data_IF_150124149133
#
_entry.id   IF_150124149133
#
_cell.length_a   1.000
_cell.length_b   1.000
_cell.length_c   1.000
_cell.angle_alpha   90.00
_cell.angle_beta   90.00
_cell.angle_gamma   90.00
#
_symmetry.space_group_name_H-M   'P 1'
#
loop_
_entity.id
_entity.type
_entity.pdbx_description
1 polymer ?
#
# COMPACT_ATOMS: atom_id res chain seq x y z
N UNK A 1 2.39 -12.89 -24.37
CA UNK A 1 1.93 -12.49 -23.00
C UNK A 1 1.82 -10.66 -23.35
N UNK A 2 0.73 -10.31 -22.93
CA UNK A 2 0.82 -8.49 -22.62
C UNK A 2 1.21 -8.10 -21.44
N UNK A 3 2.29 -7.10 -21.91
CA UNK A 3 2.54 -6.68 -20.23
C UNK A 3 1.48 -6.38 -18.98
N UNK A 4 1.49 -6.34 -18.31
CA UNK A 4 0.41 -5.24 -17.20
C UNK A 4 0.40 -4.29 -16.66
N UNK A 5 1.93 -3.81 -17.47
CA UNK A 5 1.53 -2.17 -17.42
C UNK A 5 2.32 -1.55 -18.66
N UNK A 6 1.42 -0.26 -18.99
CA UNK A 6 1.98 -0.28 -20.22
C UNK A 6 2.48 1.48 -19.98
N UNK A 7 3.66 2.11 -20.11
CA UNK A 7 4.17 3.32 -19.84
C UNK A 7 3.95 3.96 -21.44
N UNK A 8 3.52 5.43 -20.76
CA UNK A 8 3.34 6.66 -21.51
C UNK A 8 3.87 7.51 -21.13
N UNK A 9 4.90 7.98 -22.03
CA UNK A 9 5.40 9.56 -22.17
C UNK A 9 4.82 10.67 -22.80
N UNK A 10 4.24 11.43 -22.90
CA UNK A 10 3.56 12.83 -23.68
C UNK A 10 5.43 13.31 -24.20
N UNK A 11 5.27 13.61 -25.55
CA UNK A 11 6.57 14.10 -25.84
C UNK A 11 6.72 15.37 -25.42
N UNK A 12 8.07 15.44 -25.51
CA UNK A 12 8.34 17.00 -25.12
C UNK A 12 8.28 17.19 -23.37
N UNK A 13 7.22 16.46 -22.91
CA UNK A 13 6.79 16.99 -21.17
C UNK A 13 8.00 15.78 -20.41
N UNK A 14 8.21 16.10 -18.90
CA UNK A 14 8.59 15.38 -17.89
C UNK A 14 7.86 13.81 -17.69
N UNK A 15 6.46 14.53 -17.96
CA UNK A 15 5.42 13.08 -17.51
C UNK A 15 5.37 12.13 -18.19
N UNK A 16 5.00 11.49 -16.84
CA UNK A 16 5.12 9.87 -17.34
C UNK A 16 4.09 9.21 -16.51
N UNK A 17 2.89 8.46 -17.29
CA UNK A 17 1.83 7.36 -16.77
C UNK A 17 2.19 6.35 -16.93
N UNK A 18 1.91 5.60 -16.18
CA UNK A 18 1.75 4.14 -16.43
C UNK A 18 -0.30 3.64 -15.97
N UNK A 19 -0.34 2.94 -17.57
CA UNK A 19 -1.20 2.46 -17.47
C UNK A 19 -1.40 1.25 -16.95
N UNK A 20 -2.11 0.48 -15.81
CA UNK A 20 -1.58 -0.55 -15.29
C UNK A 20 -3.59 -1.71 -15.56
N UNK A 21 -3.38 -2.71 -16.31
CA UNK A 21 -4.53 -3.79 -16.64
C UNK A 21 -4.98 -3.89 -15.41
N UNK A 22 -3.97 -4.64 -14.55
CA UNK A 22 -4.95 -4.59 -13.32
C UNK A 22 -3.95 -4.07 -12.20
N UNK A 23 -4.52 -4.09 -11.10
CA UNK A 23 -3.65 -3.24 -10.12
C UNK A 23 -2.16 -4.05 -9.52
N UNK A 24 -2.64 -5.12 -9.34
CA UNK A 24 -1.22 -6.11 -9.41
C UNK A 24 -1.16 -7.44 -10.05
N UNK A 25 0.09 -7.53 -10.44
CA UNK A 25 0.64 -8.80 -11.55
C UNK A 25 -0.05 -9.81 -11.35
N UNK A 26 -1.06 -10.54 -12.39
CA UNK A 26 -1.78 -11.80 -12.04
C UNK A 26 -1.14 -12.72 -12.14
N UNK A 27 0.05 -13.04 -12.97
CA UNK A 27 1.29 -14.31 -12.41
C UNK A 27 1.73 -14.24 -11.12
N UNK A 28 2.03 -12.85 -10.36
CA UNK A 28 2.67 -13.01 -9.19
C UNK A 28 1.92 -14.23 -8.44
N UNK A 29 3.23 -14.79 -7.63
CA UNK A 29 2.49 -16.12 -6.44
C UNK A 29 2.01 -15.29 -5.20
N UNK A 30 3.05 -14.09 -5.13
CA UNK A 30 2.99 -13.46 -3.54
C UNK A 30 1.85 -12.38 -3.31
N UNK A 31 1.14 -11.62 -4.47
CA UNK A 31 0.42 -10.60 -4.28
C UNK A 31 -0.44 -10.61 -5.98
N UNK A 32 -0.66 -11.48 -6.85
CA UNK A 32 -1.56 -11.93 -7.57
C UNK A 32 -3.17 -11.73 -7.31
N UNK A 33 -3.08 -12.77 -6.33
CA UNK A 33 -4.57 -12.48 -5.84
C UNK A 33 -5.48 -11.92 -4.92
N UNK A 34 -4.75 -10.82 -4.44
CA UNK A 34 -4.88 -9.14 -4.47
C UNK A 34 -6.05 -8.44 -5.06
N UNK A 35 -5.29 -8.45 -6.25
CA UNK A 35 -7.14 -8.13 -7.29
C UNK A 35 -8.35 -8.50 -7.11
N UNK A 36 -8.39 -9.67 -6.83
CA UNK A 36 -10.36 -10.41 -6.00
C UNK A 36 -10.21 -9.02 -5.08
N UNK A 37 -9.87 -8.44 -3.89
CA UNK A 37 -10.43 -7.34 -3.19
C UNK A 37 -10.56 -5.65 -4.09
N UNK A 38 -10.19 -5.51 -5.58
CA UNK A 38 -11.01 -4.37 -6.47
C UNK A 38 -11.49 -4.72 -7.40
N UNK A 39 -11.93 -5.91 -7.72
CA UNK A 39 -13.14 -6.58 -8.94
C UNK A 39 -14.18 -5.79 -9.08
N UNK A 40 -14.88 -5.58 -7.80
CA UNK A 40 -15.86 -4.52 -8.10
C UNK A 40 -15.66 -2.87 -7.90
N UNK A 41 -14.40 -2.57 -7.70
CA UNK A 41 -13.60 -0.90 -7.57
C UNK A 41 -14.82 -0.37 -8.24
N UNK A 42 -14.63 -0.58 -9.81
CA UNK A 42 -15.23 0.01 -10.89
C UNK A 42 -16.88 0.47 -10.58
N UNK A 43 -17.43 -0.61 -9.85
CA UNK A 43 -19.03 -0.58 -9.31
C UNK A 43 -18.58 0.98 -8.37
N UNK A 44 -17.66 1.12 -7.61
CA UNK A 44 -17.51 2.10 -6.56
C UNK A 44 -16.96 3.15 -6.23
N UNK A 45 -16.71 3.17 -7.77
CA UNK A 45 -15.96 4.32 -7.94
C UNK A 45 -16.63 6.02 -7.63
N UNK A 46 -15.53 6.30 -7.22
CA UNK A 46 -16.32 8.48 -7.28
C UNK A 46 -15.36 9.33 -8.04
N UNK A 47 -16.00 10.52 -8.49
CA UNK A 47 -15.73 11.06 -9.31
C UNK A 47 -14.98 12.98 -8.25
N UNK A 48 -13.96 13.10 -8.42
CA UNK A 48 -13.22 13.84 -7.80
C UNK A 48 -12.94 15.30 -9.09
N UNK A 49 -13.19 16.26 -8.44
CA UNK A 49 -13.08 17.64 -9.43
C UNK A 49 -11.50 18.05 -9.50
N UNK A 50 -10.32 17.79 -10.03
CA UNK A 50 -9.19 18.18 -9.59
C UNK A 50 -8.72 19.55 -10.62
N UNK A 51 -8.22 20.58 -10.09
CA UNK A 51 -8.02 21.74 -11.44
C UNK A 51 -9.09 22.30 -12.03
N UNK A 52 -10.40 21.49 -12.20
CA UNK A 52 -12.24 21.59 -12.82
C UNK A 52 -12.08 20.64 -13.58
N UNK A 53 -10.69 19.61 -13.85
CA UNK A 53 -11.25 18.61 -14.34
C UNK A 53 -12.24 17.21 -13.65
N UNK A 54 -12.87 16.70 -14.13
CA UNK A 54 -13.29 15.41 -13.53
C UNK A 54 -12.69 14.33 -13.55
N UNK A 55 -12.27 13.77 -12.37
CA UNK A 55 -11.67 12.33 -12.60
C UNK A 55 -11.95 11.13 -11.84
N UNK A 56 -12.58 10.13 -12.54
CA UNK A 56 -12.69 9.09 -11.95
C UNK A 56 -11.78 7.92 -11.14
N UNK A 57 -11.97 8.00 -9.84
CA UNK A 57 -11.01 7.32 -8.79
C UNK A 57 -11.83 6.24 -8.40
N UNK A 58 -11.05 5.58 -7.50
CA UNK A 58 -11.66 4.39 -6.01
C UNK A 58 -12.10 5.15 -5.25
N UNK A 59 -13.21 4.59 -4.85
CA UNK A 59 -13.49 5.20 -3.84
C UNK A 59 -12.43 5.02 -2.27
N UNK A 60 -12.47 5.88 -1.25
CA UNK A 60 -11.95 6.01 -0.22
C UNK A 60 -11.37 4.93 0.44
N UNK A 61 -11.86 4.22 0.73
CA UNK A 61 -11.61 2.59 1.31
C UNK A 61 -11.17 1.78 0.25
N UNK A 62 -11.40 1.61 -0.87
CA UNK A 62 -10.74 1.01 -1.93
C UNK A 62 -9.26 1.58 -2.40
N UNK A 63 -9.14 2.74 -2.34
CA UNK A 63 -7.39 3.03 -2.55
C UNK A 63 -6.98 2.88 -1.49
N UNK A 64 -7.41 3.53 0.19
CA UNK A 64 -6.71 3.37 1.28
C UNK A 64 -6.29 1.37 1.22
N UNK A 65 -7.23 0.53 1.37
CA UNK A 65 -6.77 -0.90 1.24
C UNK A 65 -5.52 -1.12 -0.25
N UNK A 66 -5.78 -0.36 -1.56
CA UNK A 66 -4.60 -0.67 -2.50
C UNK A 66 -3.15 0.25 -1.76
N UNK A 67 -3.29 1.44 -1.14
CA UNK A 67 -2.05 1.89 -1.04
C UNK A 67 -1.12 1.49 0.20
N UNK A 68 -2.22 0.52 1.38
CA UNK A 68 -1.49 -0.39 1.62
C UNK A 68 -0.91 -1.71 1.49
N UNK A 69 -1.53 -2.61 0.61
CA UNK A 69 -1.38 -3.65 -0.32
C UNK A 69 0.23 -3.35 -1.32
N UNK A 70 -0.07 -2.21 -1.69
CA UNK A 70 0.97 -1.65 -2.71
C UNK A 70 2.32 -0.95 -1.27
N UNK A 71 2.08 -0.52 -0.66
CA UNK A 71 3.20 -0.76 0.44
C UNK A 71 3.76 -1.93 0.47
N UNK A 72 3.39 -2.94 0.86
CA UNK A 72 3.63 -3.90 0.82
C UNK A 72 4.48 -5.05 0.24
N UNK A 73 3.84 -4.53 -1.16
CA UNK A 73 4.79 -5.12 -2.41
C UNK A 73 5.93 -4.40 -2.56
N UNK A 74 5.89 -3.52 -2.42
CA UNK A 74 7.52 -2.87 -2.19
C UNK A 74 8.22 -2.98 -0.91
N UNK A 75 7.85 -3.25 0.03
CA UNK A 75 8.46 -3.75 1.04
C UNK A 75 9.35 -5.50 0.74
N UNK A 76 7.92 -6.29 0.02
CA UNK A 76 9.00 -7.62 -0.92
C UNK A 76 10.16 -7.73 -1.52
N UNK A 77 10.47 -5.85 -2.72
CA UNK A 77 10.78 -5.82 -3.35
C UNK A 77 12.53 -4.69 -3.23
N UNK A 78 11.97 -3.84 -2.50
CA UNK A 78 13.11 -2.50 -2.90
C UNK A 78 12.68 -1.61 -1.22
N UNK A 79 11.97 -1.89 -0.34
CA UNK A 79 11.83 -1.66 0.41
C UNK A 79 10.52 -0.36 0.55
N UNK A 80 10.05 0.10 1.42
CA UNK A 80 8.81 0.98 1.85
C UNK A 80 9.42 2.19 2.48
N UNK A 81 9.76 3.16 1.76
CA UNK A 81 9.81 4.74 2.09
C UNK A 81 9.11 5.37 2.82
N UNK A 82 9.30 6.55 3.84
CA UNK A 82 9.07 7.20 4.55
C UNK A 82 8.01 8.06 3.96
N UNK A 83 8.59 8.36 2.30
CA UNK A 83 7.09 9.49 1.67
C UNK A 83 6.17 8.36 1.59
N UNK A 84 5.62 7.18 1.37
CA UNK A 84 4.35 6.19 1.43
C UNK A 84 4.04 6.16 2.57
N UNK A 85 4.53 6.00 3.21
CA UNK A 85 4.25 6.15 4.80
C UNK A 85 3.44 7.35 5.04
N UNK A 86 4.26 8.37 4.85
CA UNK A 86 3.01 9.66 4.95
C UNK A 86 2.17 9.96 4.10
N UNK A 87 1.96 9.58 2.95
CA UNK A 87 0.97 9.29 1.38
C UNK A 87 0.07 8.46 2.15
N UNK A 88 -0.13 7.86 2.86
CA UNK A 88 -0.88 6.90 3.34
C UNK A 88 -1.90 7.18 4.76
N UNK A 89 -0.48 8.25 5.96
CA UNK A 89 -1.47 9.28 7.29
C UNK A 89 -2.14 10.18 6.40
N UNK A 90 -1.87 11.06 5.21
CA UNK A 90 -2.64 12.17 4.88
C UNK A 90 -3.36 11.49 4.26
N UNK A 91 -3.82 10.53 3.36
CA UNK A 91 -5.41 9.99 2.90
C UNK A 91 -5.91 9.95 3.94
N UNK A 92 -5.62 9.24 5.17
CA UNK A 92 -6.59 8.80 6.06
C UNK A 92 -6.89 9.57 7.21
N UNK A 93 -6.66 10.69 7.23
CA UNK A 93 -6.78 12.31 7.75
C UNK A 93 -7.47 13.10 6.59
N UNK A 94 -7.79 12.46 5.61
CA UNK A 94 -8.67 13.60 4.27
C UNK A 94 -10.04 12.68 3.86
N UNK A 95 -9.81 11.60 3.90
CA UNK A 95 -11.02 10.16 3.62
C UNK A 95 -11.74 10.27 5.04
N UNK A 96 -13.30 9.92 4.86
CA UNK A 96 -13.46 8.26 5.80
C UNK A 96 -13.61 7.31 5.19
N UNK A 97 -13.10 6.75 6.09
CA UNK A 97 -12.30 5.30 5.51
C UNK A 97 -12.57 4.03 6.76
N UNK A 98 -13.70 2.97 6.17
CA UNK A 98 -14.10 1.47 6.37
C UNK A 98 -12.71 0.91 6.91
N UNK A 99 -12.23 1.38 8.20
CA UNK A 99 -11.52 0.16 8.47
C UNK A 99 -11.43 -1.26 9.08
N UNK A 100 -12.83 -1.49 9.45
CA UNK A 100 -13.46 -2.45 9.36
C UNK A 100 -13.57 -3.65 8.13
N UNK A 101 -13.78 -2.88 6.97
CA UNK A 101 -13.73 -3.65 5.95
C UNK A 101 -12.47 -3.95 5.56
N UNK A 102 -11.41 -2.93 5.70
CA UNK A 102 -9.91 -2.41 5.60
C UNK A 102 -9.46 -4.29 5.90
N UNK A 103 -9.53 -4.23 7.44
CA UNK A 103 -8.96 -4.95 8.11
C UNK A 103 -9.54 -6.54 8.05
N UNK A 104 -10.53 -6.59 7.82
CA UNK A 104 -11.27 -8.01 7.45
C UNK A 104 -10.80 -8.62 6.27
N UNK A 105 -10.20 -7.54 4.78
CA UNK A 105 -9.47 -8.17 3.60
C UNK A 105 -8.25 -8.44 3.90
N UNK A 106 -7.37 -7.43 4.57
CA UNK A 106 -6.16 -7.73 5.30
C UNK A 106 -5.73 -9.21 5.96
N UNK A 107 -6.80 -9.62 7.03
CA UNK A 107 -6.91 -10.80 7.71
C UNK A 107 -6.76 -12.12 6.71
N UNK A 108 -7.56 -11.84 5.29
CA UNK A 108 -7.50 -13.12 4.93
C UNK A 108 -6.74 -13.16 3.97
N UNK A 109 -5.57 -12.49 3.97
CA UNK A 109 -3.87 -12.83 3.40
C UNK A 109 -3.17 -12.06 4.08
N UNK A 110 -3.13 -12.50 5.57
CA UNK A 110 -2.28 -12.31 6.89
C UNK A 110 -1.86 -11.24 7.13
N UNK A 111 -1.93 -9.79 6.14
CA UNK A 111 -1.19 -8.67 6.64
C UNK A 111 -2.17 -7.43 7.39
N UNK A 112 -2.73 -8.44 8.36
CA UNK A 112 -3.45 -7.01 9.14
C UNK A 112 -2.24 -6.95 10.38
N UNK A 113 -1.05 -7.18 10.82
CA UNK A 113 -0.13 -6.75 11.73
C UNK A 113 0.65 -5.91 11.10
N UNK A 114 1.16 -6.10 9.66
CA UNK A 114 1.69 -5.50 8.97
C UNK A 114 1.09 -3.94 8.62
N UNK A 115 -0.38 -4.19 8.06
CA UNK A 115 -1.17 -3.20 7.95
C UNK A 115 -1.51 -2.20 9.60
N UNK A 116 -1.17 -2.49 10.54
CA UNK A 116 -1.57 -1.74 11.73
C UNK A 116 0.23 -1.54 12.04
N UNK A 117 1.43 -2.12 11.87
CA UNK A 117 2.37 -1.53 12.46
C UNK A 117 2.71 -0.54 11.15
N UNK A 118 2.10 -0.76 10.26
CA UNK A 118 2.80 0.50 9.33
C UNK A 118 1.41 1.60 10.09
N UNK A 119 0.86 1.75 10.01
CA UNK A 119 -0.38 2.87 10.71
C UNK A 119 0.06 3.15 11.96
N UNK A 120 0.62 2.39 12.47
CA UNK A 120 1.05 2.73 14.32
C UNK A 120 2.33 3.37 14.04
N UNK A 121 3.39 3.55 12.99
CA UNK A 121 4.23 4.00 12.82
C UNK A 121 3.88 5.22 12.31
N UNK A 122 2.93 5.39 11.37
CA UNK A 122 2.52 6.71 10.50
C UNK A 122 2.13 7.71 11.89
N UNK A 123 1.28 7.43 12.77
CA UNK A 123 0.60 7.53 13.30
C UNK A 123 1.38 8.66 14.33
N UNK A 124 2.59 7.74 14.77
CA UNK A 124 3.42 7.83 15.91
C UNK A 124 4.36 9.14 15.52
N UNK A 125 4.95 9.19 14.40
CA UNK A 125 5.98 9.71 13.81
C UNK A 125 5.86 10.91 13.32
N UNK A 126 4.88 10.80 12.18
CA UNK A 126 4.61 11.66 10.74
C UNK A 126 3.23 12.24 10.79
N UNK A 127 2.12 11.76 11.42
CA UNK A 127 0.81 12.30 11.37
C UNK A 127 -0.58 11.81 12.04
N UNK A 128 -1.08 12.23 13.13
CA UNK A 128 -1.88 11.95 13.67
C UNK A 128 -3.18 11.90 13.08
N UNK A 129 -3.81 10.68 12.20
CA UNK A 129 -4.80 10.63 11.61
C UNK A 129 -5.68 9.71 12.23
N UNK A 130 -6.99 9.78 12.28
CA UNK A 130 -8.31 9.12 13.30
C UNK A 130 -8.56 7.56 12.80
N UNK A 131 -7.28 7.20 12.99
CA UNK A 131 -7.31 5.39 12.64
C UNK A 131 -7.74 4.68 14.04
N UNK A 132 -8.97 4.30 14.31
CA UNK A 132 -9.33 3.59 15.59
C UNK A 132 -8.11 2.53 16.13
N UNK A 133 -7.63 2.75 17.26
CA UNK A 133 -6.89 2.25 18.29
C UNK A 133 -6.96 0.63 18.16
N UNK A 134 -8.29 0.28 17.98
CA UNK A 134 -8.49 -1.31 17.82
C UNK A 134 -7.79 -1.79 17.45
N UNK A 135 -7.21 -1.25 15.69
CA UNK A 135 -6.63 -1.74 14.99
C UNK A 135 -4.82 -1.87 15.09
N UNK A 136 -4.95 -0.17 15.90
CA UNK A 136 -3.27 -0.30 15.95
C UNK A 136 -2.90 -0.89 17.26
N UNK A 137 -3.01 -1.75 18.02
CA UNK A 137 -3.17 -2.76 19.49
C UNK A 137 -2.99 -3.73 18.27
N UNK A 138 -2.98 -4.16 16.59
CA UNK A 138 -2.72 -5.11 15.76
C UNK A 138 -1.17 -4.84 16.13
N UNK A 139 -0.72 -3.90 16.14
CA UNK A 139 0.76 -3.67 15.62
C UNK A 139 1.92 -4.64 16.62
N UNK A 140 3.16 -5.56 15.49
CA UNK A 140 3.83 -5.70 16.33
C UNK A 140 5.49 -5.50 15.57
N UNK A 141 6.35 -5.39 16.31
CA UNK A 141 7.64 -5.20 15.67
C UNK A 141 7.98 -3.67 15.28
N UNK A 142 7.46 -2.81 15.91
CA UNK A 142 7.13 -1.72 14.87
C UNK A 142 8.86 -1.17 15.10
N UNK A 143 9.74 -1.01 15.91
CA UNK A 143 11.09 -0.76 16.04
C UNK A 143 11.88 -1.56 14.61
N UNK A 144 11.73 -2.68 14.25
CA UNK A 144 12.13 -3.10 12.83
C UNK A 144 12.02 -3.09 11.86
N UNK A 145 10.51 -2.39 11.52
CA UNK A 145 9.98 -1.73 10.36
C UNK A 145 9.92 -0.85 10.52
N UNK A 146 10.26 -0.19 11.61
CA UNK A 146 10.63 1.42 11.26
C UNK A 146 12.12 1.69 10.43
N UNK A 147 13.22 0.27 11.66
CA UNK A 147 14.48 0.57 10.78
C UNK A 147 14.04 0.63 8.97
N UNK A 148 13.56 -0.60 8.83
CA UNK A 148 13.23 -1.23 7.75
C UNK A 148 12.97 0.51 6.88
N UNK A 149 12.07 0.96 6.92
CA UNK A 149 11.69 2.40 6.67
C UNK A 149 12.75 3.40 6.75
N UNK A 150 13.79 3.56 7.49
CA UNK A 150 14.81 4.75 7.32
C UNK A 150 15.49 4.51 6.62
N UNK A 151 16.15 3.04 6.98
CA UNK A 151 17.31 2.48 5.68
C UNK A 151 17.06 2.57 4.17
N UNK A 152 15.47 2.22 3.91
CA UNK A 152 14.97 2.35 2.54
C UNK A 152 15.53 3.84 2.26
N UNK A 153 14.45 4.83 2.89
CA UNK A 153 14.91 6.48 2.82
C UNK A 153 13.72 6.82 2.12
N UNK A 154 13.69 8.02 1.56
CA UNK A 154 12.40 8.90 1.09
C UNK A 154 11.68 7.80 0.27
N UNK A 155 12.31 7.33 -0.99
CA UNK A 155 11.51 6.16 -1.61
C UNK A 155 11.44 4.76 -2.12
N UNK A 156 12.36 4.38 -0.87
CA UNK A 156 12.33 2.83 -1.16
C UNK A 156 13.22 2.16 -1.01
N UNK A 157 14.19 2.72 -1.53
CA UNK A 157 15.81 2.23 -2.42
C UNK A 157 17.03 1.37 -1.38
N UNK A 158 16.63 0.67 -0.83
CA UNK A 158 17.66 0.36 0.14
C UNK A 158 18.38 -1.17 -0.22
N UNK A 159 19.43 -1.35 -0.57
CA UNK A 159 20.10 -2.67 -0.87
C UNK A 159 20.21 -3.50 0.40
N UNK A 160 19.66 -3.15 1.98
CA UNK A 160 19.59 -3.68 2.93
C UNK A 160 18.45 -4.42 3.46
N UNK A 161 17.09 -3.29 2.57
CA UNK A 161 16.08 -4.19 3.13
C UNK A 161 15.48 -5.08 2.10
N UNK A 162 16.83 -5.34 1.46
CA UNK A 162 16.07 -6.76 0.73
C UNK A 162 16.57 -8.16 1.19
N UNK A 163 17.51 -8.52 2.28
CA UNK A 163 17.94 -9.61 2.90
C UNK A 163 16.79 -9.21 4.26
N UNK A 164 15.97 -8.52 4.84
CA UNK A 164 15.21 -8.46 5.69
C UNK A 164 13.75 -8.79 5.17
N UNK A 165 13.39 -8.18 4.31
CA UNK A 165 12.06 -8.47 3.98
C UNK A 165 12.02 -10.08 3.31
N UNK A 166 13.41 -10.46 2.93
CA UNK A 166 13.40 -12.17 2.20
C UNK A 166 12.95 -13.03 3.73
N UNK A 167 14.02 -12.86 4.59
CA UNK A 167 13.76 -13.47 5.82
C UNK A 167 12.67 -13.08 6.68
N UNK A 168 12.00 -12.25 6.81
CA UNK A 168 10.37 -12.18 7.54
C UNK A 168 9.71 -13.25 5.97
N UNK A 169 9.51 -12.82 5.26
CA UNK A 169 8.92 -13.74 4.03
C UNK A 169 9.14 -15.19 3.90
N UNK A 170 9.84 -15.32 4.48
CA UNK A 170 10.25 -17.43 4.64
C UNK A 170 9.99 -17.56 6.31
N UNK A 171 9.78 -16.21 7.16
CA UNK A 171 9.53 -16.82 8.23
C UNK A 171 7.65 -17.07 8.24
N UNK A 172 7.23 -15.91 7.47
CA UNK A 172 5.64 -16.28 7.44
C UNK A 172 5.03 -17.46 6.16
N UNK A 173 5.66 -17.59 5.43
CA UNK A 173 5.32 -18.87 4.74
C UNK A 173 6.01 -20.55 5.07
N UNK A 174 6.89 -20.40 6.31
CA UNK A 174 6.88 -21.44 6.92
C UNK A 174 6.33 -21.71 8.45
N UNK A 175 5.33 -20.63 8.55
CA UNK A 175 4.74 -20.90 10.01
C UNK A 175 3.36 -21.81 9.68
N UNK A 176 3.20 -22.43 8.50
CA UNK A 176 2.07 -23.18 8.06
C UNK A 176 2.27 -24.74 8.27
#
# INVERSE_FOLDING_TARGET
>A
LEPYEVPYQLKGSSLYIELHKTLFQEESVAYGSWNQFFEKAHERRIVEVIEGVEVSTMCPTDHFLFLILHAFKHFLHSGVGIRQVADIMMFASHYEIDYDSIFNDLKKIHLEVFGATLLSIGKKYLHDAPIPDKYLELSENMDHLLEDILDAGVYGNSSMSRKHSANMTLEAITLD
#
